data_IF_304490096004
#
_entry.id   IF_304490096004
#
_cell.length_a   1.000
_cell.length_b   1.000
_cell.length_c   1.000
_cell.angle_alpha   90.00
_cell.angle_beta   90.00
_cell.angle_gamma   90.00
#
_symmetry.space_group_name_H-M   'P 1'
#
loop_
_entity.id
_entity.type
_entity.pdbx_description
1 polymer ?
#
# COMPACT_ATOMS: atom_id res chain seq x y z
N UNK A 1 7.42 22.44 12.10
CA UNK A 1 7.32 23.27 11.42
C UNK A 1 7.01 24.40 12.22
N UNK A 2 7.47 25.86 11.95
CA UNK A 2 7.91 26.73 12.63
C UNK A 2 6.30 27.23 12.94
N UNK A 3 5.62 27.04 14.32
CA UNK A 3 4.56 28.09 15.03
C UNK A 3 4.02 28.90 13.83
N UNK A 4 3.09 29.07 13.16
CA UNK A 4 2.76 29.84 12.19
C UNK A 4 1.54 31.45 13.08
N UNK A 5 1.54 32.43 12.87
CA UNK A 5 1.13 33.30 13.73
C UNK A 5 -0.08 33.54 12.41
N UNK A 6 -1.13 32.91 11.83
CA UNK A 6 -2.12 33.51 10.29
C UNK A 6 -3.54 33.33 11.44
N UNK A 7 -3.76 34.50 11.06
CA UNK A 7 -5.25 35.13 11.02
C UNK A 7 -5.81 34.89 10.40
N UNK A 8 -7.66 34.59 10.61
CA UNK A 8 -8.49 34.32 9.96
C UNK A 8 -9.45 35.64 11.09
N UNK A 9 -9.60 36.53 9.93
CA UNK A 9 -11.36 37.25 10.85
C UNK A 9 -10.91 37.41 12.06
N UNK A 10 -9.69 37.99 12.47
CA UNK A 10 -9.22 38.24 13.87
C UNK A 10 -8.75 37.16 14.61
N UNK A 11 -9.49 35.95 14.32
CA UNK A 11 -8.43 35.03 15.40
C UNK A 11 -7.60 33.81 14.46
N UNK A 12 -6.96 33.29 15.85
CA UNK A 12 -5.85 33.02 15.07
C UNK A 12 -6.11 31.49 15.23
N UNK A 13 -5.64 30.51 13.98
CA UNK A 13 -6.24 29.49 13.19
C UNK A 13 -5.46 28.15 13.88
N UNK A 14 -5.78 27.48 14.33
CA UNK A 14 -5.35 25.84 15.00
C UNK A 14 -4.44 25.61 13.99
N UNK A 15 -2.89 25.48 14.53
CA UNK A 15 -2.65 24.80 13.66
C UNK A 15 -2.58 23.17 14.40
N UNK A 16 -2.40 21.94 13.27
CA UNK A 16 -2.56 20.65 13.78
C UNK A 16 -0.92 19.98 13.32
N UNK A 17 -0.75 18.80 14.16
CA UNK A 17 -0.04 18.25 13.48
C UNK A 17 0.15 16.96 12.77
N UNK A 18 -1.63 16.71 12.91
CA UNK A 18 -1.43 15.99 11.64
C UNK A 18 -3.32 15.76 11.36
N UNK A 19 -3.47 15.75 9.86
CA UNK A 19 -4.53 16.16 9.37
C UNK A 19 -5.06 15.10 8.59
N UNK A 20 -6.31 14.15 8.63
CA UNK A 20 -6.96 13.65 7.90
C UNK A 20 -7.28 14.08 6.62
N UNK A 21 -6.71 13.72 5.58
CA UNK A 21 -7.19 14.55 4.37
C UNK A 21 -7.75 13.18 3.33
N UNK A 22 -8.59 12.77 2.58
CA UNK A 22 -9.30 11.84 1.65
C UNK A 22 -8.42 10.31 2.16
N UNK A 23 -8.50 10.35 3.18
CA UNK A 23 -7.36 8.70 4.17
C UNK A 23 -6.29 9.06 3.96
N UNK A 24 -5.63 9.99 3.48
CA UNK A 24 -4.54 10.35 3.38
C UNK A 24 -3.85 10.50 5.05
N UNK A 25 -2.97 10.82 5.75
CA UNK A 25 -2.41 11.77 7.13
C UNK A 25 -1.36 12.83 6.55
N UNK A 26 -1.56 14.12 6.73
CA UNK A 26 -0.73 14.72 5.94
C UNK A 26 -0.01 14.98 7.81
N UNK A 27 1.19 15.19 7.20
CA UNK A 27 1.81 15.40 8.07
C UNK A 27 2.73 16.81 8.39
N UNK A 28 3.11 17.40 9.25
CA UNK A 28 3.91 18.61 9.31
C UNK A 28 5.31 18.61 8.53
N UNK A 29 5.53 17.51 8.06
CA UNK A 29 7.34 16.93 8.08
C UNK A 29 6.69 16.54 5.89
N UNK A 30 5.54 16.44 6.04
CA UNK A 30 5.62 15.28 4.78
C UNK A 30 5.81 14.68 3.98
N UNK A 31 6.08 13.44 5.52
CA UNK A 31 6.30 12.11 5.37
C UNK A 31 5.31 11.51 4.85
N UNK A 32 5.72 10.02 3.58
CA UNK A 32 4.87 9.61 3.25
C UNK A 32 4.74 7.87 4.03
N UNK A 33 5.63 7.80 4.93
CA UNK A 33 5.91 6.31 5.57
C UNK A 33 4.85 5.96 6.27
N UNK A 34 3.96 6.79 7.30
CA UNK A 34 3.46 6.37 8.29
C UNK A 34 2.09 5.56 7.01
N UNK A 35 1.61 6.64 6.12
CA UNK A 35 0.57 5.89 5.02
C UNK A 35 1.35 4.77 4.19
N UNK A 36 2.38 4.46 3.43
CA UNK A 36 2.98 3.81 2.64
C UNK A 36 2.87 2.64 3.85
N UNK A 37 2.77 2.37 5.14
CA UNK A 37 2.57 1.11 6.35
C UNK A 37 1.97 0.62 6.62
N UNK A 38 0.69 2.15 6.66
CA UNK A 38 -0.90 1.58 6.61
C UNK A 38 -1.03 1.05 5.34
N UNK A 39 -1.07 1.09 3.88
CA UNK A 39 -1.58 0.52 3.06
C UNK A 39 -0.78 -0.65 2.71
N UNK A 40 0.26 -0.86 3.31
CA UNK A 40 1.03 -2.50 3.44
C UNK A 40 0.38 -3.39 4.30
N UNK A 41 0.21 -2.65 5.54
CA UNK A 41 -0.66 -3.40 6.07
C UNK A 41 -1.89 -3.98 5.97
N UNK A 42 -3.11 -2.77 5.07
CA UNK A 42 -4.14 -3.24 4.08
C UNK A 42 -4.28 -4.31 3.70
N UNK A 43 -3.24 -4.07 2.27
CA UNK A 43 -2.96 -5.08 1.31
C UNK A 43 -2.96 -6.69 1.72
N UNK A 44 -1.72 -6.62 2.89
CA UNK A 44 -2.11 -8.02 4.04
C UNK A 44 -3.12 -8.40 4.09
N UNK A 45 -3.66 -7.54 5.07
CA UNK A 45 -5.18 -8.09 5.86
C UNK A 45 -6.27 -8.75 4.47
N UNK A 46 -6.37 -7.28 3.47
CA UNK A 46 -6.69 -7.92 2.37
C UNK A 46 -6.34 -9.38 1.45
N UNK A 47 -5.59 -10.02 1.69
CA UNK A 47 -4.74 -11.16 0.68
C UNK A 47 -5.02 -11.80 2.02
N UNK A 48 -5.17 -11.62 3.29
CA UNK A 48 -5.63 -13.13 4.47
C UNK A 48 -7.42 -13.47 4.36
N UNK A 49 -7.97 -11.86 4.08
CA UNK A 49 -9.21 -12.23 3.98
C UNK A 49 -9.30 -12.74 2.36
N UNK A 50 -8.97 -12.81 1.27
CA UNK A 50 -8.84 -13.54 -0.03
C UNK A 50 -8.44 -14.92 0.02
N UNK A 51 -7.98 -15.44 0.95
CA UNK A 51 -7.49 -16.18 1.00
C UNK A 51 -8.10 -17.73 0.57
N UNK A 52 -9.57 -17.64 0.87
CA UNK A 52 -10.37 -18.97 -0.03
C UNK A 52 -10.27 -18.81 -1.17
N UNK A 53 -10.45 -17.38 -2.34
CA UNK A 53 -9.99 -17.13 -3.39
C UNK A 53 -8.94 -17.80 -3.62
N UNK A 54 -7.76 -17.44 -3.06
CA UNK A 54 -6.22 -18.17 -3.58
C UNK A 54 -5.89 -19.25 -3.49
N UNK A 55 -6.71 -20.09 -2.43
CA UNK A 55 -6.90 -21.50 -2.14
C UNK A 55 -7.51 -22.29 -3.16
N UNK A 56 -8.53 -21.78 -3.46
CA UNK A 56 -9.91 -22.47 -4.45
C UNK A 56 -9.05 -23.03 -5.78
N UNK A 57 -9.42 -24.23 -5.97
CA UNK A 57 -8.79 -25.15 -7.13
C UNK A 57 -9.38 -25.44 -8.36
N UNK A 58 -11.09 -24.75 -8.25
CA UNK A 58 -11.70 -24.40 -9.23
C UNK A 58 -11.59 -22.87 -9.80
N UNK A 59 -11.06 -22.21 -9.38
CA UNK A 59 -11.06 -21.17 -9.81
C UNK A 59 -9.15 -20.78 -10.51
N UNK A 60 -9.29 -20.34 -12.24
CA UNK A 60 -8.27 -20.45 -12.70
C UNK A 60 -7.07 -19.50 -12.44
N UNK A 61 -5.93 -20.11 -12.45
CA UNK A 61 -4.97 -19.50 -11.64
C UNK A 61 -4.53 -17.71 -12.62
N UNK A 62 -5.01 -17.79 -13.83
CA UNK A 62 -4.84 -16.30 -14.31
C UNK A 62 -6.03 -15.28 -13.85
N UNK A 63 -7.36 -15.72 -13.37
CA UNK A 63 -7.81 -15.22 -12.52
C UNK A 63 -7.64 -14.75 -11.19
N UNK A 64 -7.08 -15.54 -10.84
CA UNK A 64 -6.60 -15.14 -9.33
C UNK A 64 -5.42 -14.09 -9.56
N UNK A 65 -4.52 -14.27 -10.28
CA UNK A 65 -3.41 -12.76 -10.50
C UNK A 65 -4.16 -12.00 -10.85
N UNK A 66 -5.34 -11.98 -11.83
CA UNK A 66 -5.69 -10.42 -11.93
C UNK A 66 -6.49 -10.12 -10.83
N UNK A 67 -7.21 -10.86 -10.09
CA UNK A 67 -7.46 -10.33 -8.84
C UNK A 67 -7.05 -9.98 -7.72
N UNK A 68 -5.71 -10.76 -7.80
CA UNK A 68 -4.56 -10.33 -6.70
C UNK A 68 -3.91 -8.55 -7.38
N UNK A 69 -3.95 -8.78 -9.01
CA UNK A 69 -3.90 -7.31 -9.60
C UNK A 69 -4.42 -5.75 -9.39
N UNK A 70 -5.24 -6.45 -9.58
CA UNK A 70 -6.95 -5.46 -9.76
C UNK A 70 -7.34 -4.98 -8.21
N UNK A 71 -7.02 -5.56 -6.92
CA UNK A 71 -7.44 -5.10 -5.71
C UNK A 71 -6.35 -5.25 -5.09
N UNK A 72 -5.30 -6.18 -4.69
CA UNK A 72 -4.45 -5.98 -3.64
C UNK A 72 -2.86 -5.03 -4.01
N UNK A 73 -2.93 -4.73 -5.63
CA UNK A 73 -1.68 -3.77 -6.27
C UNK A 73 -2.32 -2.38 -5.80
N UNK A 74 -3.81 -2.55 -6.04
CA UNK A 74 -4.51 -0.94 -6.28
C UNK A 74 -4.86 -0.40 -4.99
N UNK A 75 -4.44 -1.45 -4.00
CA UNK A 75 -4.44 -0.60 -2.31
C UNK A 75 -2.88 -0.54 -2.03
N UNK A 76 -2.03 -1.27 -2.06
CA UNK A 76 -0.91 -1.21 -1.88
C UNK A 76 -0.34 0.31 -2.97
N UNK A 77 -0.87 0.54 -3.99
CA UNK A 77 -0.03 1.70 -4.77
C UNK A 77 -1.00 2.86 -4.75
N UNK A 78 -2.20 2.82 -4.21
CA UNK A 78 -3.22 4.11 -4.27
C UNK A 78 -2.32 5.40 -3.56
N UNK A 79 -2.19 6.49 -4.60
CA UNK A 79 -1.83 7.90 -3.77
C UNK A 79 0.06 7.87 -4.25
N UNK A 80 0.50 6.95 -4.73
CA UNK A 80 1.92 7.01 -5.00
C UNK A 80 2.56 8.08 -5.68
N UNK A 81 1.56 8.22 -6.53
CA UNK A 81 1.92 9.97 -7.47
C UNK A 81 2.30 11.05 -6.51
N UNK A 82 1.40 11.13 -5.38
CA UNK A 82 1.58 11.63 -4.26
C UNK A 82 2.96 11.78 -3.10
N UNK A 83 3.18 10.38 -3.27
CA UNK A 83 4.41 10.18 -2.35
C UNK A 83 5.69 10.45 -2.64
N UNK A 84 6.48 11.15 -1.67
CA UNK A 84 8.01 11.54 -1.67
C UNK A 84 8.54 9.90 -1.36
N UNK A 85 8.96 9.54 -2.83
CA UNK A 85 9.54 7.75 -2.83
C UNK A 85 11.24 8.28 -2.61
N UNK A 86 11.08 8.01 -0.86
CA UNK A 86 12.64 7.28 -0.48
C UNK A 86 13.07 6.29 -1.28
N UNK A 87 14.21 6.04 -1.60
CA UNK A 87 14.68 4.80 -2.12
C UNK A 87 14.16 3.57 -1.08
N UNK A 88 14.26 3.84 0.57
CA UNK A 88 14.44 2.70 1.14
C UNK A 88 12.40 2.70 1.04
N UNK A 89 11.67 3.52 0.74
CA UNK A 89 10.24 3.24 0.67
C UNK A 89 10.02 2.22 -0.58
N UNK A 90 10.39 2.71 -1.87
CA UNK A 90 10.58 1.54 -2.98
C UNK A 90 10.55 0.30 -2.77
N UNK A 91 12.22 -0.04 -2.06
CA UNK A 91 12.52 -1.09 -1.68
C UNK A 91 11.43 -1.96 -1.65
N UNK A 92 10.62 -1.21 0.04
CA UNK A 92 9.62 -2.25 0.84
C UNK A 92 8.62 -2.06 -0.16
N UNK A 93 8.33 -1.02 -1.21
CA UNK A 93 6.85 -1.51 -1.68
C UNK A 93 7.46 -2.65 -2.86
N UNK A 94 8.43 -2.69 -3.36
CA UNK A 94 8.67 -3.52 -4.14
C UNK A 94 8.94 -5.19 -3.96
N UNK A 95 9.19 -5.53 -2.18
CA UNK A 95 9.39 -6.35 -1.58
C UNK A 95 7.94 -6.86 -1.32
N UNK A 96 7.06 -6.04 -0.81
CA UNK A 96 5.78 -6.28 -1.21
C UNK A 96 5.24 -7.08 -1.62
N UNK A 97 5.32 -6.18 -3.12
CA UNK A 97 4.79 -6.78 -4.23
C UNK A 97 5.05 -8.57 -4.74
N UNK A 98 6.32 -8.40 -4.36
CA UNK A 98 7.15 -9.50 -4.48
C UNK A 98 6.86 -10.58 -3.81
N UNK A 99 6.13 -10.58 -2.57
CA UNK A 99 6.14 -11.47 -0.98
C UNK A 99 5.02 -11.75 -1.64
N UNK A 100 3.93 -11.16 -2.03
CA UNK A 100 2.43 -11.44 -2.07
C UNK A 100 2.23 -12.10 -3.34
N UNK A 101 2.96 -12.37 -4.58
CA UNK A 101 2.85 -12.71 -5.57
C UNK A 101 3.89 -14.17 -5.56
N UNK A 102 4.54 -14.43 -4.79
CA UNK A 102 5.46 -15.46 -4.34
C UNK A 102 4.51 -16.51 -3.19
N UNK A 103 3.68 -15.97 -2.05
CA UNK A 103 2.88 -16.85 -2.03
C UNK A 103 1.49 -17.38 -2.51
N UNK A 104 0.89 -16.75 -3.10
CA UNK A 104 0.27 -16.86 -4.58
C UNK A 104 0.97 -17.90 -5.45
N UNK A 105 2.25 -18.20 -5.86
CA UNK A 105 2.55 -19.31 -6.36
C UNK A 105 2.81 -20.55 -5.36
N UNK A 106 3.30 -20.56 -3.87
CA UNK A 106 3.45 -21.14 -3.00
C UNK A 106 1.78 -22.36 -2.60
N UNK A 107 1.03 -21.07 -2.64
CA UNK A 107 -0.39 -22.17 -2.76
C UNK A 107 -0.68 -22.93 -4.08
N UNK A 108 -0.32 -22.46 -5.03
CA UNK A 108 -0.69 -23.26 -6.20
C UNK A 108 0.94 -24.28 -5.87
N UNK A 109 1.60 -24.92 -5.61
CA UNK A 109 2.84 -25.52 -5.60
C UNK A 109 3.52 -24.95 -6.72
N UNK A 110 3.81 -23.86 -7.42
CA UNK A 110 4.63 -23.24 -8.22
C UNK A 110 6.02 -22.87 -8.07
N UNK A 111 5.96 -23.48 -6.76
CA UNK A 111 7.77 -23.41 -6.94
C UNK A 111 8.76 -24.17 -7.76
N UNK A 112 9.10 -23.03 -8.66
CA UNK A 112 10.03 -23.51 -10.22
C UNK A 112 10.00 -23.45 -11.52
N UNK A 113 8.74 -21.98 -11.37
CA UNK A 113 8.72 -21.66 -13.01
C UNK A 113 9.50 -20.06 -12.93
N UNK A 114 10.85 -20.83 -13.32
CA UNK A 114 11.78 -19.57 -13.60
C UNK A 114 12.01 -18.14 -13.38
N UNK A 115 12.39 -17.24 -12.71
CA UNK A 115 13.43 -16.33 -13.53
C UNK A 115 14.42 -16.77 -14.45
N UNK A 116 14.02 -16.38 -15.77
CA UNK A 116 14.67 -16.54 -17.25
C UNK A 116 14.26 -15.96 -18.03
N UNK A 117 14.39 -14.72 -18.49
CA UNK A 117 14.98 -14.34 -19.49
C UNK A 117 15.16 -12.87 -19.37
#
# INVERSE_FOLDING_TARGET
MPVSNILCKGERIKQLCTFKYLISTITPYARCDIEIQKRIALSKDIFTKMKSIFTNRNIRLSTKINTMKAYIWSILLYGCECWTLTKDLERRLKQQKCCISEELREYHGLKGIQAKK
#
